data_IF_075251350451
#
_entry.id   IF_075251350451
#
_cell.length_a   1.000
_cell.length_b   1.000
_cell.length_c   1.000
_cell.angle_alpha   90.00
_cell.angle_beta   90.00
_cell.angle_gamma   90.00
#
_symmetry.space_group_name_H-M   'P 1'
#
loop_
_entity.id
_entity.type
_entity.pdbx_description
1 polymer ?
#
# COMPACT_ATOMS: atom_id res chain seq x y z
N UNK A 1 19.55 -14.07 16.35
CA UNK A 1 18.43 -13.56 17.75
C UNK A 1 18.87 -12.64 18.45
N UNK A 2 18.55 -11.55 18.23
CA UNK A 2 19.26 -9.96 19.01
C UNK A 2 18.49 -9.72 20.26
N UNK A 3 20.07 -9.35 20.77
CA UNK A 3 19.82 -9.34 22.78
C UNK A 3 19.00 -8.52 23.26
N UNK A 4 17.58 -8.48 24.19
CA UNK A 4 17.25 -7.78 24.56
C UNK A 4 17.80 -6.66 25.29
N UNK A 5 17.58 -5.54 25.03
CA UNK A 5 18.37 -4.50 25.00
C UNK A 5 17.25 -3.49 26.13
N UNK A 6 17.21 -3.38 27.40
CA UNK A 6 16.39 -2.94 27.94
C UNK A 6 16.23 -1.23 28.35
N UNK A 7 17.04 -0.51 27.86
CA UNK A 7 17.18 1.02 27.55
C UNK A 7 16.38 1.06 25.69
N UNK A 8 17.07 0.23 25.05
CA UNK A 8 16.49 0.46 23.99
C UNK A 8 15.25 0.59 24.05
N UNK A 9 14.25 -0.41 24.54
CA UNK A 9 13.28 -0.99 24.34
C UNK A 9 12.41 0.14 25.03
N UNK A 10 13.20 0.31 26.65
CA UNK A 10 12.43 1.63 27.00
C UNK A 10 12.27 3.03 26.16
N UNK A 11 12.92 3.20 25.21
CA UNK A 11 13.08 4.27 24.23
C UNK A 11 12.08 4.09 23.34
N UNK A 12 11.65 2.80 22.65
CA UNK A 12 11.04 2.80 21.88
C UNK A 12 9.65 2.74 22.56
N UNK A 13 9.40 2.31 23.96
CA UNK A 13 8.30 2.07 24.20
C UNK A 13 7.33 3.49 24.03
N UNK A 14 8.30 4.95 24.79
CA UNK A 14 7.95 5.88 25.04
C UNK A 14 7.46 7.15 24.08
N UNK A 15 8.51 6.33 22.84
CA UNK A 15 8.33 6.60 21.30
C UNK A 15 6.90 6.84 20.80
N UNK A 16 6.28 5.27 20.95
CA UNK A 16 4.91 4.80 20.57
C UNK A 16 4.26 5.56 21.67
N UNK A 17 4.41 5.52 22.71
CA UNK A 17 3.26 6.37 23.56
C UNK A 17 3.25 7.63 23.19
N UNK A 18 4.06 8.57 22.47
CA UNK A 18 4.05 10.05 21.61
C UNK A 18 2.77 9.71 20.00
N UNK A 19 3.67 8.62 19.57
CA UNK A 19 2.64 8.79 18.54
C UNK A 19 1.22 7.77 18.26
N UNK A 20 0.93 6.67 19.81
CA UNK A 20 -0.22 6.91 20.27
C UNK A 20 -1.03 7.68 20.32
N UNK A 21 -0.55 9.06 21.49
CA UNK A 21 -1.44 10.01 21.58
C UNK A 21 -1.68 10.34 20.29
N UNK A 22 -1.37 10.70 18.99
CA UNK A 22 -1.59 10.81 17.87
C UNK A 22 -2.28 10.27 16.91
N UNK A 23 -2.44 9.16 17.02
CA UNK A 23 -3.16 8.28 17.04
C UNK A 23 -4.35 8.04 17.33
N UNK A 24 -4.61 8.17 18.50
CA UNK A 24 -5.99 8.31 19.28
C UNK A 24 -6.97 9.47 19.04
N UNK A 25 -6.15 10.21 18.56
CA UNK A 25 -7.18 11.83 18.13
C UNK A 25 -7.73 11.64 16.60
N UNK A 26 -7.69 10.86 15.99
CA UNK A 26 -7.50 10.53 14.55
C UNK A 26 -8.24 9.12 14.50
N UNK A 27 -9.28 9.50 13.64
CA UNK A 27 -10.51 7.91 12.97
C UNK A 27 -10.42 8.15 11.60
N UNK A 28 -9.98 7.22 10.93
CA UNK A 28 -10.06 6.48 9.86
C UNK A 28 -11.18 5.76 9.40
N UNK A 29 -12.39 6.65 8.57
CA UNK A 29 -13.29 6.34 8.73
C UNK A 29 -13.21 5.64 6.47
N UNK A 30 -13.42 4.41 6.71
CA UNK A 30 -13.27 3.74 5.11
C UNK A 30 -14.28 3.82 4.02
N UNK A 31 -14.26 4.59 3.40
CA UNK A 31 -15.10 5.04 2.03
C UNK A 31 -15.24 3.83 1.03
N UNK A 32 -14.14 3.31 0.69
CA UNK A 32 -13.25 2.85 -0.22
C UNK A 32 -12.85 1.90 0.12
N UNK A 33 -12.65 0.06 -0.52
CA UNK A 33 -11.51 -1.03 -0.43
C UNK A 33 -12.23 -1.99 -1.88
N UNK A 34 -11.26 -1.20 -2.56
CA UNK A 34 -11.35 -1.82 -3.85
C UNK A 34 -9.82 -2.63 -4.45
N UNK A 35 -10.28 -4.05 -4.84
CA UNK A 35 -9.41 -4.46 -5.89
C UNK A 35 -9.42 -4.46 -7.38
N UNK A 36 -9.09 -3.02 -7.89
CA UNK A 36 -9.41 -3.09 -9.33
C UNK A 36 -8.01 -3.22 -9.94
N UNK A 37 -8.54 -4.35 -11.29
CA UNK A 37 -7.16 -4.60 -12.16
C UNK A 37 -6.83 -3.67 -13.10
N UNK A 38 -5.67 -3.02 -12.66
CA UNK A 38 -4.75 -1.64 -13.35
C UNK A 38 -3.56 -1.28 -12.41
N UNK A 39 -4.69 -1.28 -11.12
CA UNK A 39 -4.01 -0.35 -9.88
C UNK A 39 -2.54 -1.19 -9.47
N UNK A 40 -1.69 -0.45 -8.84
CA UNK A 40 -0.91 -0.70 -8.34
C UNK A 40 -0.26 -1.79 -7.62
N UNK A 41 -1.42 -2.10 -6.49
CA UNK A 41 -1.32 -3.20 -5.80
C UNK A 41 -1.79 -4.28 -6.08
N UNK A 42 -2.63 -4.37 -6.96
CA UNK A 42 -3.44 -5.50 -8.02
C UNK A 42 -2.82 -6.94 -7.76
N UNK A 43 -3.57 -7.75 -7.15
CA UNK A 43 -4.52 -7.65 -6.86
C UNK A 43 -4.86 -7.64 -5.39
N UNK A 44 -4.21 -6.90 -4.95
CA UNK A 44 -4.14 -6.39 -3.58
C UNK A 44 -5.44 -5.34 -3.63
N UNK A 45 -5.65 -4.06 -2.54
CA UNK A 45 -6.56 -4.06 -2.04
C UNK A 45 -5.99 -2.57 -1.84
N UNK A 46 -6.77 -1.70 -2.75
CA UNK A 46 -6.61 0.15 -2.80
C UNK A 46 -7.82 0.00 -1.37
N UNK A 47 -7.42 1.73 -0.89
CA UNK A 47 -8.38 2.22 0.24
C UNK A 47 -8.32 3.60 0.28
N UNK A 48 -9.34 3.94 0.64
CA UNK A 48 -9.61 5.50 0.35
C UNK A 48 -10.51 5.80 1.11
N UNK A 49 -9.82 6.19 2.82
CA UNK A 49 -10.05 6.46 3.78
C UNK A 49 -10.40 8.39 4.39
N UNK A 50 -11.51 8.52 4.75
CA UNK A 50 -11.36 9.88 5.34
C UNK A 50 -11.42 9.94 6.92
N UNK A 51 -10.51 10.71 6.79
CA UNK A 51 -9.48 11.48 8.44
C UNK A 51 -10.19 11.96 9.17
N UNK A 52 -10.89 11.69 9.96
CA UNK A 52 -12.00 12.25 10.98
C UNK A 52 -11.11 12.77 12.81
N UNK A 53 -11.22 14.06 13.17
CA UNK A 53 -11.10 14.21 14.49
C UNK A 53 -12.34 14.76 15.43
N UNK A 54 -12.74 14.47 16.09
CA UNK A 54 -14.09 14.50 17.21
C UNK A 54 -15.07 14.61 16.06
N UNK A 55 -15.25 13.48 15.32
CA UNK A 55 -16.01 13.48 14.21
C UNK A 55 -16.45 14.43 13.43
N UNK A 56 -15.51 14.98 13.02
CA UNK A 56 -15.72 16.15 11.79
C UNK A 56 -14.82 15.66 10.66
N UNK A 57 -14.75 15.46 9.59
CA UNK A 57 -13.70 14.97 8.66
C UNK A 57 -12.93 16.22 8.38
N UNK A 58 -11.47 16.02 7.95
CA UNK A 58 -10.65 17.00 7.98
C UNK A 58 -9.62 16.77 7.32
N UNK A 59 -9.82 16.04 6.25
CA UNK A 59 -8.71 15.34 5.40
C UNK A 59 -9.24 13.77 4.68
N UNK A 60 -8.21 13.04 4.47
CA UNK A 60 -8.45 12.15 3.24
C UNK A 60 -7.06 11.23 3.49
N UNK A 61 -7.23 9.60 3.39
CA UNK A 61 -5.61 8.90 3.37
C UNK A 61 -5.82 8.55 1.89
N UNK A 62 -5.11 7.87 1.14
CA UNK A 62 -5.72 7.02 -0.06
C UNK A 62 -3.75 6.04 0.19
N UNK A 63 -4.64 4.80 0.45
CA UNK A 63 -3.36 3.52 0.29
C UNK A 63 -3.40 2.30 -0.13
N UNK A 64 -2.49 1.59 -0.37
CA UNK A 64 -2.60 0.40 -1.08
C UNK A 64 -1.82 -0.78 -0.34
N UNK A 65 -2.53 -2.00 0.15
CA UNK A 65 -2.32 -3.46 0.34
C UNK A 65 -2.17 -4.42 -0.55
N UNK A 66 -0.38 -4.37 -1.18
CA UNK A 66 -0.43 -6.02 -1.99
C UNK A 66 -1.17 -7.17 -1.76
N UNK A 67 -1.20 -7.48 -2.36
CA UNK A 67 -1.69 -9.67 -1.91
C UNK A 67 -0.79 -10.34 -1.16
N UNK A 68 0.35 -10.09 -1.18
CA UNK A 68 1.31 -10.33 -0.34
C UNK A 68 1.26 -10.42 1.39
N UNK A 69 0.45 -8.58 1.90
CA UNK A 69 0.13 -8.39 2.85
C UNK A 69 1.50 -8.02 3.63
N UNK A 70 2.24 -7.48 3.14
CA UNK A 70 3.90 -7.41 3.68
C UNK A 70 4.36 -5.93 3.57
N UNK A 71 3.32 -4.97 2.82
CA UNK A 71 3.67 -3.72 2.93
C UNK A 71 2.21 -2.62 2.81
N UNK A 72 2.37 -1.41 3.48
CA UNK A 72 1.11 -0.39 3.29
C UNK A 72 1.82 0.37 2.47
N UNK A 73 1.26 1.15 1.30
CA UNK A 73 1.79 1.91 0.21
C UNK A 73 0.92 2.67 0.31
N UNK A 74 1.54 3.93 0.92
CA UNK A 74 0.65 5.35 0.81
C UNK A 74 1.14 6.05 -0.59
N UNK A 75 -0.46 6.54 -0.75
CA UNK A 75 -0.57 6.81 -2.37
C UNK A 75 -0.46 8.73 -1.79
N UNK A 76 -1.54 9.03 -1.24
CA UNK A 76 -1.67 10.13 -0.78
C UNK A 76 -2.22 10.42 0.86
N UNK A 77 -1.60 11.38 1.38
CA UNK A 77 -2.15 11.72 2.44
C UNK A 77 -2.40 13.63 3.15
N UNK A 78 -4.12 13.91 2.59
CA UNK A 78 -3.91 14.84 2.32
C UNK A 78 -4.85 15.57 3.79
N UNK A 79 -4.44 16.64 4.29
CA UNK A 79 -5.52 16.99 5.27
C UNK A 79 -5.67 18.72 4.79
N UNK A 80 -6.23 18.96 5.58
CA UNK A 80 -6.92 20.24 5.33
C UNK A 80 -6.13 21.47 5.73
N UNK A 81 -6.08 22.38 5.27
CA UNK A 81 -5.09 23.31 5.69
C UNK A 81 -4.97 24.08 6.95
N UNK A 82 -6.28 24.39 7.81
CA UNK A 82 -6.68 24.72 9.13
C UNK A 82 -6.48 23.54 9.70
N UNK A 83 -6.17 22.06 9.93
CA UNK A 83 -5.61 21.18 10.06
C UNK A 83 -4.14 20.50 10.24
N UNK A 84 -3.45 21.25 9.47
CA UNK A 84 -2.12 21.08 9.41
C UNK A 84 -1.46 21.37 10.49
N UNK A 85 0.21 20.91 10.33
CA UNK A 85 0.86 21.25 11.16
C UNK A 85 0.38 20.63 12.88
N UNK A 86 -0.52 20.13 13.23
CA UNK A 86 -1.51 19.55 14.69
C UNK A 86 -0.72 18.20 15.13
N UNK A 87 0.17 17.16 13.79
CA UNK A 87 0.35 15.98 14.09
C UNK A 87 -0.58 14.72 13.63
N UNK A 88 -2.20 15.13 12.77
CA UNK A 88 -2.52 14.28 12.29
C UNK A 88 -1.85 13.55 11.24
N UNK A 89 -1.22 13.90 10.47
CA UNK A 89 -0.59 12.67 9.16
C UNK A 89 0.06 11.63 10.16
N UNK A 90 1.14 11.92 11.22
CA UNK A 90 1.80 11.36 11.98
C UNK A 90 0.60 10.12 12.92
N UNK A 91 -0.30 10.51 12.93
CA UNK A 91 -1.18 9.81 13.91
C UNK A 91 -2.10 8.91 12.86
N UNK A 92 -2.23 9.44 11.37
CA UNK A 92 -2.81 8.40 10.54
C UNK A 92 -2.02 7.03 10.06
N UNK A 93 -0.47 7.68 9.98
CA UNK A 93 0.56 6.56 9.61
C UNK A 93 0.11 5.78 10.64
N UNK A 94 0.81 6.04 11.91
CA UNK A 94 0.75 5.21 12.89
C UNK A 94 -0.35 4.32 13.27
N UNK A 95 -1.57 5.01 12.80
CA UNK A 95 -3.35 4.31 13.17
C UNK A 95 -2.84 3.07 11.68
N UNK A 96 -2.02 3.05 10.63
CA UNK A 96 -1.95 2.31 9.45
C UNK A 96 -1.15 1.20 10.41
N UNK A 97 -0.07 1.41 10.52
CA UNK A 97 1.09 0.60 11.22
C UNK A 97 0.33 -0.01 12.01
N UNK A 98 -0.15 0.08 13.36
CA UNK A 98 -0.89 -0.33 14.24
C UNK A 98 -2.31 -1.65 13.86
N UNK A 99 -2.40 -0.82 12.74
CA UNK A 99 -3.18 -2.10 12.25
C UNK A 99 -2.83 -3.02 11.24
N UNK A 100 -1.53 -2.65 10.75
CA UNK A 100 -1.02 -3.86 10.02
C UNK A 100 0.12 -4.59 9.83
N UNK A 101 0.62 -3.80 10.67
CA UNK A 101 2.42 -4.37 11.52
C UNK A 101 3.04 -4.36 10.80
N UNK A 102 3.44 -3.77 9.58
CA UNK A 102 4.36 -3.83 8.55
C UNK A 102 4.82 -2.98 7.57
N UNK A 103 5.92 -2.51 7.20
CA UNK A 103 6.69 -1.44 6.77
C UNK A 103 5.74 -0.71 5.75
N UNK A 104 5.58 0.42 5.89
CA UNK A 104 5.18 1.88 5.52
C UNK A 104 6.31 2.30 4.20
N UNK A 105 5.33 2.03 2.90
CA UNK A 105 6.35 3.05 2.07
C UNK A 105 5.59 3.85 1.10
N UNK A 106 6.09 5.36 0.84
CA UNK A 106 5.38 6.70 0.06
C UNK A 106 5.39 6.25 -1.22
N UNK A 107 4.63 6.17 -1.67
CA UNK A 107 4.39 6.54 -3.63
C UNK A 107 5.00 7.98 -3.79
N UNK A 108 5.47 8.34 -4.73
CA UNK A 108 5.47 9.71 -4.75
C UNK A 108 5.16 11.04 -4.22
N UNK A 109 6.32 10.98 -3.81
CA UNK A 109 6.23 11.99 -2.45
C UNK A 109 6.44 13.59 -3.24
N UNK A 110 5.19 14.06 -2.86
CA UNK A 110 4.86 15.65 -3.92
C UNK A 110 5.27 16.48 -3.40
N UNK A 111 5.53 17.57 -3.91
CA UNK A 111 6.08 18.85 -3.43
C UNK A 111 7.04 19.48 -2.06
N UNK A 112 6.33 19.81 -0.97
CA UNK A 112 7.15 19.86 0.02
C UNK A 112 7.11 19.03 1.16
N UNK A 113 6.53 18.03 0.93
CA UNK A 113 6.08 16.67 2.14
C UNK A 113 7.28 16.02 2.29
N UNK A 114 8.64 16.46 2.19
CA UNK A 114 10.19 15.92 2.34
C UNK A 114 10.68 16.05 3.43
N UNK A 115 10.28 17.48 4.33
CA UNK A 115 10.43 18.01 5.51
C UNK A 115 9.40 16.75 6.65
N UNK A 116 8.45 16.69 6.51
CA UNK A 116 7.19 15.33 6.91
C UNK A 116 7.90 14.53 6.42
N UNK A 117 8.08 13.57 6.04
CA UNK A 117 8.81 12.71 5.51
C UNK A 117 9.70 11.95 6.46
N UNK A 118 10.75 13.07 6.31
CA UNK A 118 11.66 12.77 7.15
C UNK A 118 11.76 12.77 8.81
N UNK A 119 10.65 13.79 9.23
CA UNK A 119 10.39 13.28 10.30
C UNK A 119 9.44 12.28 11.18
N UNK A 120 8.58 11.65 9.90
CA UNK A 120 8.14 10.23 10.23
C UNK A 120 8.81 9.67 10.12
N UNK A 121 9.96 9.00 9.75
CA UNK A 121 10.66 7.85 9.37
C UNK A 121 11.35 8.20 10.75
N UNK A 122 12.12 9.43 11.04
CA UNK A 122 12.62 9.70 12.56
C UNK A 122 11.66 8.90 13.36
N UNK A 123 10.78 9.43 13.67
CA UNK A 123 9.66 9.27 14.70
C UNK A 123 9.36 7.19 14.86
N UNK A 124 9.67 6.99 13.51
CA UNK A 124 9.04 5.76 13.19
C UNK A 124 10.09 4.93 13.82
N UNK A 125 11.39 4.98 13.31
CA UNK A 125 12.27 4.51 13.83
C UNK A 125 12.50 4.09 14.97
N UNK A 126 12.66 5.60 15.45
CA UNK A 126 12.57 5.65 17.17
C UNK A 126 11.50 4.84 17.67
N UNK A 127 10.44 4.28 17.23
CA UNK A 127 9.08 3.70 17.72
C UNK A 127 9.73 2.00 17.64
N UNK A 128 10.22 1.83 16.92
CA UNK A 128 10.53 0.29 16.07
C UNK A 128 9.96 -0.22 15.05
N UNK A 129 9.13 0.81 14.18
CA UNK A 129 8.26 1.01 13.07
C UNK A 129 9.26 1.40 12.21
N UNK A 130 9.04 0.84 10.49
CA UNK A 130 9.37 1.43 9.62
C UNK A 130 8.87 2.12 8.55
N UNK A 131 9.51 3.18 8.37
CA UNK A 131 9.32 3.95 7.09
C UNK A 131 10.41 3.60 6.07
N UNK A 132 9.67 2.88 4.78
CA UNK A 132 10.90 2.60 3.86
C UNK A 132 11.34 4.23 2.85
N UNK A 133 12.15 4.11 2.05
CA UNK A 133 12.29 5.19 0.80
C UNK A 133 10.63 4.77 0.20
N UNK A 134 10.88 5.74 -0.83
CA UNK A 134 9.52 6.29 -1.33
C UNK A 134 9.91 5.22 -2.90
N UNK A 135 8.75 4.89 -3.48
CA UNK A 135 8.55 4.45 -4.99
C UNK A 135 8.31 6.03 -5.46
N UNK A 136 9.44 6.82 -6.81
CA UNK A 136 8.89 7.92 -6.89
C UNK A 136 9.06 7.52 -8.79
N UNK A 137 9.41 6.27 -9.14
CA UNK A 137 9.28 6.39 -10.70
C UNK A 137 8.02 4.97 -10.91
N UNK A 138 7.84 5.19 -12.21
CA UNK A 138 7.16 4.04 -12.85
C UNK A 138 8.33 2.31 -12.73
N UNK A 139 8.96 2.83 -13.17
CA UNK A 139 10.71 2.07 -13.06
C UNK A 139 10.08 1.35 -11.51
N UNK A 140 10.61 2.14 -10.59
CA UNK A 140 10.64 1.43 -8.98
C UNK A 140 8.92 0.67 -8.50
N UNK A 141 8.13 1.37 -8.86
CA UNK A 141 7.30 0.31 -8.84
C UNK A 141 6.91 -0.73 -10.03
N UNK A 142 7.21 -1.23 -11.02
CA UNK A 142 7.15 -1.93 -11.91
C UNK A 142 7.97 -2.83 -11.18
N UNK A 143 9.32 -2.31 -10.64
CA UNK A 143 10.53 -3.82 -9.94
C UNK A 143 9.39 -4.43 -8.59
N UNK A 144 9.07 -3.68 -7.73
CA UNK A 144 8.01 -3.72 -6.55
C UNK A 144 7.29 -4.63 -7.19
N UNK A 145 6.52 -4.25 -8.76
CA UNK A 145 5.13 -5.21 -8.48
C UNK A 145 5.60 -6.68 -8.92
N UNK A 146 6.94 -6.92 -9.76
CA UNK A 146 7.13 -8.45 -10.02
C UNK A 146 7.55 -9.05 -8.55
N UNK A 147 7.37 -8.75 -7.64
CA UNK A 147 7.36 -10.08 -6.19
C UNK A 147 6.15 -10.35 -5.96
N UNK A 148 5.02 -9.71 -6.27
CA UNK A 148 3.18 -10.29 -6.76
C UNK A 148 3.19 -10.51 -7.85
N UNK A 149 3.59 -10.66 -8.90
CA UNK A 149 2.97 -11.01 -10.52
C UNK A 149 2.50 -12.08 -10.56
N UNK A 150 3.24 -13.30 -10.00
CA UNK A 150 2.88 -14.48 -9.83
C UNK A 150 1.22 -14.79 -9.70
N UNK A 151 1.04 -13.74 -8.33
CA UNK A 151 -0.02 -13.76 -8.08
C UNK A 151 -1.50 -13.22 -8.86
N UNK A 152 -0.76 -12.29 -9.95
CA UNK A 152 -2.12 -12.03 -10.64
C UNK A 152 -3.25 -12.68 -11.45
N UNK A 153 -4.29 -12.92 -11.29
CA UNK A 153 -5.04 -13.74 -11.72
C UNK A 153 -4.91 -13.72 -13.53
N UNK A 154 -4.90 -14.82 -14.11
CA UNK A 154 -4.98 -14.59 -16.09
C UNK A 154 -6.66 -13.68 -15.77
N UNK A 155 -6.50 -12.94 -17.41
CA UNK A 155 -7.66 -12.15 -17.39
C UNK A 155 -8.67 -13.22 -18.51
N UNK A 156 -9.75 -12.67 -18.30
CA UNK A 156 -10.63 -13.62 -19.23
C UNK A 156 -10.42 -13.51 -21.31
N UNK A 157 -9.90 -12.72 -21.60
CA UNK A 157 -9.20 -12.19 -22.55
C UNK A 157 -7.82 -13.64 -22.66
N UNK A 158 -6.94 -13.46 -22.32
CA UNK A 158 -5.73 -14.63 -22.13
C UNK A 158 -6.32 -15.92 -21.64
N UNK A 159 -7.13 -16.15 -21.14
CA UNK A 159 -7.78 -16.97 -20.88
C UNK A 159 -8.44 -17.68 -22.09
N UNK A 160 -9.57 -16.88 -22.64
CA UNK A 160 -9.78 -17.14 -23.85
C UNK A 160 -8.95 -17.73 -25.53
N UNK A 161 -7.74 -16.52 -25.03
CA UNK A 161 -7.03 -16.68 -26.20
C UNK A 161 -6.12 -18.18 -26.18
N UNK A 162 -6.06 -18.57 -24.89
CA UNK A 162 -4.90 -19.57 -24.48
C UNK A 162 -6.32 -20.79 -24.73
N UNK A 163 -7.38 -21.28 -24.51
CA UNK A 163 -8.29 -21.84 -25.16
C UNK A 163 -8.37 -21.96 -26.24
N UNK A 164 -8.48 -20.76 -27.24
CA UNK A 164 -8.50 -20.86 -28.56
C UNK A 164 -7.20 -21.95 -29.21
N UNK A 165 -5.79 -21.54 -28.74
CA UNK A 165 -4.82 -21.69 -29.24
C UNK A 165 -4.74 -23.13 -28.66
N UNK A 166 -5.00 -23.97 -27.40
CA UNK A 166 -4.72 -25.15 -27.32
C UNK A 166 -6.21 -26.33 -27.83
N UNK A 167 -7.21 -25.55 -28.50
CA UNK A 167 -8.13 -26.04 -29.17
C UNK A 167 -7.57 -26.36 -30.77
N UNK A 168 -6.89 -25.45 -31.19
CA UNK A 168 -6.31 -25.20 -32.65
C UNK A 168 -4.77 -26.19 -32.46
N UNK A 169 -4.20 -25.90 -31.55
CA UNK A 169 -3.16 -27.26 -31.14
C UNK A 169 -3.65 -28.93 -31.18
N UNK A 170 -4.80 -29.18 -30.66
CA UNK A 170 -5.33 -30.55 -30.53
C UNK A 170 -6.15 -30.52 -32.25
N UNK A 171 -6.98 -29.63 -32.92
CA UNK A 171 -6.91 -30.31 -33.92
C UNK A 171 -6.19 -30.34 -34.92
N UNK A 172 -4.98 -29.71 -34.77
CA UNK A 172 -3.78 -29.76 -35.97
C UNK A 172 -2.93 -31.27 -35.32
N UNK A 173 -3.15 -31.90 -34.14
CA UNK A 173 -2.71 -32.99 -33.77
C UNK A 173 -3.72 -34.38 -34.35
N UNK A 174 -4.77 -33.99 -34.30
CA UNK A 174 -6.15 -35.10 -35.18
C UNK A 174 -6.34 -35.08 -36.69
N UNK A 175 -4.65 -33.98 -37.27
CA UNK A 175 -4.89 -33.99 -38.50
C UNK A 175 -6.13 -33.10 -39.69
N UNK A 176 -6.90 -32.60 -38.45
CA UNK A 176 -8.10 -31.15 -38.95
C UNK A 176 -6.81 -29.28 -38.94
N UNK A 177 -7.70 -29.22 -40.43
CA UNK A 177 -7.56 -27.93 -40.17
C UNK A 177 -8.14 -27.10 -39.04
N UNK A 178 -7.33 -25.87 -38.11
CA UNK A 178 -7.47 -25.23 -37.37
C UNK A 178 -6.72 -24.21 -37.23
N UNK A 179 -7.61 -22.58 -36.71
CA UNK A 179 -6.82 -21.33 -36.88
C UNK A 179 -7.27 -20.43 -37.55
N UNK A 180 -6.40 -18.99 -37.22
CA UNK A 180 -6.92 -17.62 -37.99
C UNK A 180 -7.52 -18.06 -39.52
N UNK A 181 -8.98 -17.53 -39.61
CA UNK A 181 -9.10 -17.88 -41.43
C UNK A 181 -9.75 -19.01 -41.46
N UNK A 182 -10.18 -20.32 -40.39
CA UNK A 182 -10.17 -21.67 -41.23
C UNK A 182 -11.67 -21.24 -40.91
N UNK A 183 -13.14 -21.66 -41.47
CA UNK A 183 -14.13 -21.63 -40.66
C UNK A 183 -15.00 -23.10 -40.60
#
# INVERSE_FOLDING_TARGET
>A
MALFDPIRDYFHRRQAESLNQLAARVVLVNKRAESLRGSFVYPGTDFFDDIEVDGQRVGHVDYGINPLGDRVYIDEIDIEPNHQRQGLGLGVLWHLWLAHQVPIVPLYQYGNSSSFWSLARRRFSAAGAVIEDQLRTDEEMDVAKQRWQHLIPESNDDRNKRKYWDWVASEHAAGRAAGPGIR
#
